data_IF_120229281326
#
_entry.id   IF_120229281326
#
_cell.length_a   1.000
_cell.length_b   1.000
_cell.length_c   1.000
_cell.angle_alpha   90.00
_cell.angle_beta   90.00
_cell.angle_gamma   90.00
#
_symmetry.space_group_name_H-M   'P 1'
#
loop_
_entity.id
_entity.type
_entity.pdbx_description
1 polymer ?
#
# COMPACT_ATOMS: atom_id res chain seq x y z
N UNK A 1 17.76 46.18 -60.22
CA UNK A 1 19.18 45.13 -59.86
C UNK A 1 19.71 44.91 -58.86
N UNK A 2 19.38 44.02 -58.20
CA UNK A 2 20.08 42.80 -57.44
C UNK A 2 20.75 42.79 -56.28
N UNK A 3 20.56 42.36 -55.14
CA UNK A 3 20.15 41.38 -54.59
C UNK A 3 19.81 40.59 -53.09
N UNK A 4 18.38 40.39 -52.85
CA UNK A 4 18.36 38.59 -51.90
C UNK A 4 19.25 38.60 -51.17
N UNK A 5 18.89 38.88 -49.36
CA UNK A 5 17.93 37.90 -48.53
C UNK A 5 19.00 36.97 -47.95
N UNK A 6 18.55 36.61 -46.68
CA UNK A 6 18.75 35.42 -46.15
C UNK A 6 18.59 35.65 -44.56
N UNK A 7 17.00 35.60 -43.92
CA UNK A 7 16.89 35.54 -42.90
C UNK A 7 17.40 33.84 -42.24
N UNK A 8 18.12 33.53 -41.58
CA UNK A 8 18.54 32.12 -41.13
C UNK A 8 17.84 32.37 -39.31
N UNK A 9 16.41 31.85 -39.82
CA UNK A 9 15.69 31.34 -38.35
C UNK A 9 16.52 29.94 -38.06
N UNK A 10 17.21 30.39 -36.83
CA UNK A 10 17.65 29.12 -36.22
C UNK A 10 16.05 28.12 -35.23
N UNK A 11 15.53 27.12 -36.06
CA UNK A 11 14.82 26.27 -35.31
C UNK A 11 15.40 25.59 -34.75
N UNK A 12 15.55 25.94 -32.79
CA UNK A 12 15.98 24.87 -32.22
C UNK A 12 15.00 23.83 -31.74
N UNK A 13 15.44 22.87 -32.63
CA UNK A 13 14.97 21.28 -32.56
C UNK A 13 14.63 21.05 -31.00
N UNK A 14 13.68 21.60 -30.56
CA UNK A 14 13.03 20.98 -28.94
C UNK A 14 13.14 19.16 -29.65
N UNK A 15 14.11 18.13 -29.19
CA UNK A 15 13.75 17.01 -29.22
C UNK A 15 13.30 17.09 -27.38
N UNK A 16 11.96 17.59 -27.51
CA UNK A 16 11.16 16.78 -26.37
C UNK A 16 11.19 15.30 -26.43
N UNK A 17 12.12 14.49 -25.91
CA UNK A 17 12.06 12.93 -25.38
C UNK A 17 10.99 13.54 -24.42
N UNK A 18 9.36 12.68 -24.52
CA UNK A 18 8.82 12.16 -23.65
C UNK A 18 9.25 11.49 -22.86
N UNK A 19 9.89 11.35 -21.77
CA UNK A 19 10.29 10.55 -20.64
C UNK A 19 9.03 10.26 -20.15
N UNK A 20 8.40 8.86 -20.57
CA UNK A 20 7.35 8.37 -19.94
C UNK A 20 8.02 8.26 -18.62
N UNK A 21 7.22 8.39 -17.67
CA UNK A 21 7.53 8.78 -16.15
C UNK A 21 7.30 7.00 -15.92
N UNK A 22 8.49 6.54 -15.27
CA UNK A 22 8.68 5.47 -14.99
C UNK A 22 7.39 4.52 -13.76
N UNK A 23 7.26 3.88 -14.17
CA UNK A 23 6.37 3.33 -13.02
C UNK A 23 6.88 2.28 -12.26
N UNK A 24 6.14 1.42 -11.23
CA UNK A 24 6.61 0.40 -10.22
C UNK A 24 6.34 -0.69 -11.18
N UNK A 25 6.51 -1.88 -12.08
CA UNK A 25 6.31 -2.95 -12.73
C UNK A 25 4.79 -3.42 -11.95
N UNK A 26 3.44 -3.66 -13.24
CA UNK A 26 2.54 -4.15 -12.67
C UNK A 26 1.65 -3.37 -11.90
N UNK A 27 1.96 -2.39 -11.84
CA UNK A 27 1.09 -0.81 -11.07
C UNK A 27 1.13 0.95 -11.96
N UNK A 28 0.01 1.60 -11.76
CA UNK A 28 0.21 2.84 -12.18
C UNK A 28 1.00 3.77 -11.66
N UNK A 29 1.82 3.48 -10.41
CA UNK A 29 2.73 4.02 -9.27
C UNK A 29 3.69 4.67 -10.06
N UNK A 30 4.01 5.98 -9.74
CA UNK A 30 5.30 6.55 -10.31
C UNK A 30 6.35 5.75 -9.72
N UNK A 31 7.50 5.37 -10.33
CA UNK A 31 8.67 4.94 -9.79
C UNK A 31 9.69 6.07 -8.90
N UNK A 32 9.72 6.16 -7.99
CA UNK A 32 10.50 6.49 -7.31
C UNK A 32 11.30 5.56 -6.03
N UNK A 33 12.53 5.78 -5.11
CA UNK A 33 12.64 4.84 -3.95
C UNK A 33 12.13 5.00 -3.15
N UNK A 34 10.84 6.07 -2.48
CA UNK A 34 10.24 5.75 -1.09
C UNK A 34 8.55 5.41 -1.92
N UNK A 35 8.00 5.25 -3.02
CA UNK A 35 7.24 4.76 -3.57
C UNK A 35 7.48 2.89 -3.68
N UNK A 36 8.74 2.92 -3.95
CA UNK A 36 9.17 1.64 -4.21
C UNK A 36 8.88 0.87 -2.81
N UNK A 37 9.91 1.55 -2.10
CA UNK A 37 10.26 1.14 -0.79
C UNK A 37 8.30 0.87 0.15
N UNK A 38 7.25 1.77 -0.32
CA UNK A 38 6.01 1.79 0.46
C UNK A 38 5.21 0.78 -0.48
N UNK A 39 5.32 0.00 -1.50
CA UNK A 39 4.79 -0.98 -2.20
C UNK A 39 5.21 -2.11 -1.91
N UNK A 40 6.82 -2.01 -1.80
CA UNK A 40 7.20 -3.10 -1.53
C UNK A 40 7.07 -4.03 -0.22
N UNK A 41 6.85 -2.64 0.85
CA UNK A 41 5.83 -3.08 2.26
C UNK A 41 4.71 -3.72 2.59
N UNK A 42 4.00 -3.02 1.02
CA UNK A 42 2.66 -4.02 1.06
C UNK A 42 2.77 -4.98 0.54
N UNK A 43 3.33 -5.27 -0.65
CA UNK A 43 3.77 -6.63 -1.34
C UNK A 43 3.89 -7.64 -0.31
N UNK A 44 4.78 -7.28 1.13
CA UNK A 44 5.35 -8.46 1.86
C UNK A 44 4.28 -8.42 2.48
N UNK A 45 3.42 -7.52 3.17
CA UNK A 45 2.23 -7.49 3.94
C UNK A 45 1.31 -8.20 3.30
N UNK A 46 0.37 -8.70 1.81
CA UNK A 46 0.27 -9.38 1.22
C UNK A 46 0.24 -10.85 0.69
N UNK A 47 1.44 -11.21 0.74
CA UNK A 47 2.50 -12.47 1.12
C UNK A 47 2.44 -13.11 2.06
N UNK A 48 2.23 -12.20 3.07
CA UNK A 48 2.15 -12.48 4.70
C UNK A 48 0.45 -13.55 4.86
N UNK A 49 -0.38 -11.94 4.48
CA UNK A 49 -1.72 -12.53 4.80
C UNK A 49 -1.90 -13.79 3.51
N UNK A 50 -1.63 -14.02 2.43
CA UNK A 50 -1.25 -15.49 1.76
C UNK A 50 -0.78 -16.68 2.70
N UNK A 51 0.03 -16.48 3.13
CA UNK A 51 1.05 -17.74 4.22
C UNK A 51 0.63 -17.67 5.68
N UNK A 52 -0.53 -16.97 5.58
CA UNK A 52 -1.58 -16.91 6.94
C UNK A 52 -0.28 -16.97 8.43
N UNK A 53 0.71 -16.05 7.68
CA UNK A 53 1.68 -15.70 8.88
C UNK A 53 1.99 -14.42 10.04
N UNK A 54 0.90 -15.20 10.91
CA UNK A 54 0.39 -14.08 11.84
C UNK A 54 1.60 -13.68 12.55
N UNK A 55 2.63 -13.93 12.77
CA UNK A 55 4.15 -13.57 13.58
C UNK A 55 4.48 -12.39 12.20
N UNK A 56 4.80 -12.42 11.54
CA UNK A 56 5.68 -11.59 10.42
C UNK A 56 4.51 -10.59 10.14
N UNK A 57 2.75 -10.25 9.98
CA UNK A 57 1.85 -10.27 10.30
C UNK A 57 1.78 -9.06 11.76
N UNK A 58 2.01 -9.55 12.43
CA UNK A 58 1.94 -8.75 13.69
C UNK A 58 3.34 -7.92 13.86
N UNK A 59 4.63 -8.31 13.41
CA UNK A 59 6.02 -7.61 13.29
C UNK A 59 5.81 -6.38 12.54
N UNK A 60 4.97 -6.69 11.34
CA UNK A 60 4.78 -5.29 10.17
C UNK A 60 3.60 -3.90 11.15
N UNK A 61 2.41 -4.35 11.79
CA UNK A 61 2.07 -3.24 12.87
C UNK A 61 2.42 -2.67 13.46
N UNK A 62 2.41 -1.26 13.32
CA UNK A 62 2.75 -0.54 14.43
C UNK A 62 2.69 -0.61 15.83
N UNK A 63 3.08 -0.26 17.19
CA UNK A 63 2.56 -0.36 18.87
C UNK A 63 1.33 0.63 18.48
N UNK A 64 1.32 1.57 17.48
CA UNK A 64 0.04 2.49 17.70
C UNK A 64 -1.11 2.13 16.75
N UNK A 65 -0.91 0.71 16.35
CA UNK A 65 -2.23 0.52 15.62
C UNK A 65 -3.23 0.53 15.79
N UNK A 66 -4.38 1.53 14.91
CA UNK A 66 -5.71 1.40 15.39
C UNK A 66 -6.74 0.95 13.44
N UNK A 67 -7.56 0.06 13.58
CA UNK A 67 -8.43 -0.17 12.60
C UNK A 67 -9.95 0.93 13.28
N UNK A 68 -10.25 1.26 12.46
CA UNK A 68 -11.58 1.96 12.22
C UNK A 68 -12.59 1.30 11.64
N UNK A 69 -13.05 0.29 11.85
CA UNK A 69 -13.86 -0.54 10.95
C UNK A 69 -15.07 0.10 10.26
N UNK A 70 -15.00 1.22 9.98
CA UNK A 70 -16.16 2.27 9.12
C UNK A 70 -17.24 2.26 9.67
N UNK A 71 -17.85 1.59 11.07
CA UNK A 71 -19.38 1.77 11.28
C UNK A 71 -19.54 2.82 12.50
N UNK A 72 -21.08 3.22 12.27
CA UNK A 72 -20.87 4.23 13.31
C UNK A 72 -20.52 4.31 14.94
N UNK A 73 -21.04 2.98 15.10
CA UNK A 73 -20.67 2.64 16.38
C UNK A 73 -19.48 2.48 17.38
N UNK A 74 -18.76 2.34 15.48
CA UNK A 74 -17.40 1.58 16.61
C UNK A 74 -17.10 0.54 17.26
N UNK A 75 -17.53 -0.39 16.80
CA UNK A 75 -18.36 -1.64 17.84
C UNK A 75 -17.12 -2.29 17.11
N UNK A 76 -16.60 -2.66 16.12
CA UNK A 76 -15.44 -3.39 15.81
C UNK A 76 -14.03 -2.66 15.42
N UNK A 77 -13.76 -1.55 15.98
CA UNK A 77 -12.78 -0.73 16.13
C UNK A 77 -11.74 -1.80 17.04
N UNK A 78 -10.82 -1.42 16.86
CA UNK A 78 -9.78 -2.26 17.73
C UNK A 78 -8.30 -1.63 17.33
N UNK A 79 -7.41 -1.61 18.30
CA UNK A 79 -5.86 -1.66 18.57
C UNK A 79 -4.96 -2.63 18.22
N UNK A 80 -3.62 -2.60 18.57
CA UNK A 80 -2.81 -3.25 18.24
C UNK A 80 -3.03 -5.02 19.07
N UNK A 81 -3.34 -5.00 20.24
CA UNK A 81 -3.72 -6.15 20.78
C UNK A 81 -5.00 -6.88 19.73
N UNK A 82 -5.77 -6.12 19.96
CA UNK A 82 -6.88 -6.76 19.31
C UNK A 82 -6.78 -7.08 17.60
N UNK A 83 -5.77 -6.21 16.80
CA UNK A 83 -5.16 -7.17 15.72
C UNK A 83 -4.56 -8.66 15.97
N UNK A 84 -4.29 -8.82 17.05
CA UNK A 84 -3.15 -9.52 17.73
C UNK A 84 -4.17 -11.22 17.66
N UNK A 85 -5.70 -10.63 18.02
CA UNK A 85 -6.31 -11.25 18.56
C UNK A 85 -6.89 -11.95 17.05
N UNK A 86 -7.27 -11.05 16.11
CA UNK A 86 -7.76 -11.23 15.03
C UNK A 86 -7.06 -12.11 13.70
N UNK A 87 -5.44 -11.94 13.88
CA UNK A 87 -4.51 -12.68 13.35
C UNK A 87 -4.80 -14.03 13.85
N UNK A 88 -4.57 -14.35 15.19
CA UNK A 88 -4.81 -15.54 15.66
C UNK A 88 -5.72 -16.42 15.70
N UNK A 89 -6.62 -16.01 15.35
CA UNK A 89 -8.39 -16.28 16.01
C UNK A 89 -8.95 -16.49 14.43
N UNK A 90 -9.10 -15.22 13.43
CA UNK A 90 -9.77 -15.58 12.15
C UNK A 90 -8.83 -15.81 11.01
N UNK A 91 -7.57 -15.58 11.16
CA UNK A 91 -6.88 -15.76 9.88
C UNK A 91 -6.78 -17.05 9.56
N UNK A 92 -5.70 -17.70 10.84
CA UNK A 92 -5.88 -19.05 11.11
C UNK A 92 -6.78 -19.96 10.95
N UNK A 93 -8.06 -19.70 11.07
CA UNK A 93 -9.26 -20.47 10.47
C UNK A 93 -9.25 -20.59 8.74
N UNK A 94 -9.28 -19.78 8.44
CA UNK A 94 -9.09 -19.59 6.87
C UNK A 94 -8.29 -20.93 6.22
N UNK A 95 -8.67 -21.64 5.40
CA UNK A 95 -7.97 -22.57 4.47
C UNK A 95 -6.65 -21.41 3.23
N UNK A 96 -7.35 -21.81 2.36
CA UNK A 96 -6.36 -21.23 0.94
C UNK A 96 -7.13 -19.81 0.61
N UNK A 97 -5.96 -18.92 1.01
CA UNK A 97 -6.17 -17.46 0.69
C UNK A 97 -5.46 -17.07 -0.53
N UNK A 98 -6.35 -16.41 -1.26
CA UNK A 98 -5.80 -15.70 -2.75
C UNK A 98 -6.26 -14.37 -1.71
N UNK A 99 -4.90 -13.54 -2.09
CA UNK A 99 -4.88 -11.96 -1.57
C UNK A 99 -4.36 -11.05 -2.58
N UNK A 100 -5.27 -10.53 -3.91
CA UNK A 100 -4.54 -10.04 -4.28
C UNK A 100 -4.84 -7.77 -4.61
N UNK A 101 -3.96 -6.90 -4.56
CA UNK A 101 -3.92 -5.86 -4.41
C UNK A 101 -3.69 -5.64 -5.96
N UNK A 102 -4.51 -4.55 -5.93
CA UNK A 102 -4.30 -3.23 -7.39
C UNK A 102 -4.25 -1.81 -6.53
N UNK A 103 -2.88 -1.68 -6.62
CA UNK A 103 -2.54 -0.08 -5.61
C UNK A 103 -3.22 1.14 -7.14
N UNK A 104 -3.87 1.82 -6.96
CA UNK A 104 -4.51 2.59 -7.22
C UNK A 104 -4.01 4.49 -6.95
N UNK A 105 -3.26 4.66 -5.78
CA UNK A 105 -2.32 5.35 -5.00
C UNK A 105 -1.56 5.22 -4.10
N UNK A 106 -0.38 5.99 -4.32
CA UNK A 106 0.29 6.07 -3.28
C UNK A 106 0.78 7.65 -2.95
N UNK A 107 0.54 7.66 -1.37
CA UNK A 107 0.87 8.95 -1.37
C UNK A 107 1.42 9.28 0.17
N UNK A 108 2.93 9.85 0.35
CA UNK A 108 3.12 10.23 1.15
C UNK A 108 3.07 11.98 2.28
N UNK A 109 2.67 11.97 3.29
CA UNK A 109 2.88 12.92 3.99
C UNK A 109 3.71 12.99 4.93
N UNK A 110 4.64 14.21 5.56
CA UNK A 110 5.46 14.61 6.20
C UNK A 110 4.87 16.03 7.14
N UNK A 111 4.55 16.03 8.24
CA UNK A 111 4.66 17.07 8.77
C UNK A 111 5.61 18.22 8.86
N UNK A 112 5.86 19.07 9.04
CA UNK A 112 6.73 20.51 9.25
C UNK A 112 8.07 19.78 10.04
N UNK A 113 8.05 19.22 11.10
CA UNK A 113 8.87 18.82 12.18
C UNK A 113 9.43 17.35 11.73
N UNK A 114 8.77 16.91 10.31
CA UNK A 114 9.44 15.65 9.47
C UNK A 114 10.91 16.12 9.23
N UNK A 115 11.14 14.83 8.53
CA UNK A 115 11.90 15.01 7.13
C UNK A 115 11.75 14.09 6.11
N UNK A 116 11.38 15.21 5.25
CA UNK A 116 11.22 14.31 3.81
C UNK A 116 12.01 13.35 3.19
N UNK A 117 13.92 13.82 3.28
CA UNK A 117 14.64 13.01 3.05
C UNK A 117 14.68 11.60 3.91
N UNK A 118 14.45 11.30 4.90
CA UNK A 118 14.98 10.05 5.59
C UNK A 118 13.44 9.14 6.09
N UNK A 119 12.42 10.12 5.53
CA UNK A 119 10.72 9.56 6.18
C UNK A 119 10.57 9.85 7.45
N UNK A 120 11.66 10.58 8.15
CA UNK A 120 11.09 10.80 9.70
C UNK A 120 9.93 11.32 9.67
N UNK A 121 9.02 11.10 10.84
CA UNK A 121 8.06 11.40 11.30
C UNK A 121 7.07 11.81 9.94
N UNK A 122 7.17 10.91 8.79
CA UNK A 122 6.12 11.07 7.50
C UNK A 122 5.20 9.83 7.85
N UNK A 123 4.27 9.90 6.95
CA UNK A 123 3.15 8.72 6.92
C UNK A 123 3.15 8.29 5.44
N UNK A 124 2.46 6.92 4.97
CA UNK A 124 2.63 6.66 3.77
C UNK A 124 1.19 6.69 3.52
N UNK A 125 0.01 6.60 2.99
CA UNK A 125 -1.17 6.29 2.69
C UNK A 125 -1.10 5.56 1.22
N UNK A 126 -1.94 4.39 1.34
CA UNK A 126 -2.09 3.70 -0.08
C UNK A 126 -3.50 2.82 -0.23
N UNK A 127 -3.79 3.88 -1.58
CA UNK A 127 -5.05 3.28 -1.69
C UNK A 127 -4.82 1.66 -2.51
N UNK A 128 -6.05 1.06 -2.29
CA UNK A 128 -5.81 0.06 -3.06
C UNK A 128 -7.16 -0.71 -3.56
N UNK A 129 -7.75 -1.56 -4.26
CA UNK A 129 -8.58 -2.51 -4.69
C UNK A 129 -8.09 -3.86 -4.13
N UNK A 130 -8.47 -4.08 -3.06
CA UNK A 130 -8.84 -5.50 -2.53
C UNK A 130 -9.74 -6.59 -3.36
N UNK A 131 -8.78 -8.12 -4.32
CA UNK A 131 -9.32 -9.03 -4.04
C UNK A 131 -9.34 -10.07 -3.72
N UNK A 132 -10.06 -10.83 -2.79
CA UNK A 132 -9.59 -11.70 -2.20
C UNK A 132 -10.60 -12.55 -1.80
N UNK A 133 -10.30 -14.00 -2.17
CA UNK A 133 -11.04 -15.13 -1.53
C UNK A 133 -10.04 -16.45 -0.41
N UNK A 134 -10.89 -16.98 0.70
CA UNK A 134 -10.92 -17.60 1.26
C UNK A 134 -11.59 -19.23 1.40
N UNK A 135 -11.05 -20.21 1.55
CA UNK A 135 -12.06 -21.38 2.21
C UNK A 135 -12.03 -21.25 3.62
N UNK A 136 -13.16 -21.47 4.13
CA UNK A 136 -13.56 -21.67 5.66
C UNK A 136 -14.34 -22.94 5.73
N UNK A 137 -14.49 -23.31 7.02
CA UNK A 137 -15.70 -24.16 7.10
C UNK A 137 -17.13 -23.34 7.90
N UNK A 138 -18.44 -23.15 7.48
CA UNK A 138 -19.25 -22.41 8.44
C UNK A 138 -19.95 -23.05 9.09
N UNK A 139 -21.33 -22.44 9.26
CA UNK A 139 -21.22 -23.36 11.26
C UNK A 139 -22.23 -24.64 10.75
N UNK A 140 -22.46 -24.95 9.70
CA UNK A 140 -23.16 -26.32 8.95
C UNK A 140 -22.30 -27.27 8.72
N UNK A 141 -20.30 -27.08 8.98
CA UNK A 141 -19.92 -27.93 8.44
C UNK A 141 -19.20 -28.08 6.88
N UNK A 142 -19.97 -27.29 6.10
CA UNK A 142 -19.70 -26.73 5.06
C UNK A 142 -18.95 -25.96 4.74
N UNK A 143 -17.78 -26.73 3.41
CA UNK A 143 -16.32 -25.39 3.33
C UNK A 143 -17.13 -24.67 1.69
N UNK A 144 -17.03 -23.20 2.71
CA UNK A 144 -17.34 -22.48 1.54
C UNK A 144 -16.37 -21.73 1.00
N UNK A 145 -16.20 -21.24 0.03
CA UNK A 145 -14.91 -19.75 -0.49
C UNK A 145 -15.85 -18.82 -0.84
N UNK A 146 -16.09 -17.76 -0.37
CA UNK A 146 -16.50 -16.42 -0.19
C UNK A 146 -15.20 -15.80 -1.07
N UNK A 147 -15.76 -14.72 -2.09
CA UNK A 147 -15.04 -13.58 -2.84
C UNK A 147 -15.23 -12.54 -1.99
N UNK A 148 -14.18 -11.66 -1.85
CA UNK A 148 -14.59 -10.22 -1.28
C UNK A 148 -13.69 -9.48 -2.33
N UNK A 149 -14.24 -8.06 -2.67
CA UNK A 149 -14.05 -7.13 -3.45
C UNK A 149 -14.20 -5.50 -2.58
N UNK A 150 -12.91 -4.87 -1.98
CA UNK A 150 -13.20 -3.73 -1.43
C UNK A 150 -12.20 -2.98 -1.52
N UNK A 151 -12.64 -1.56 -1.41
CA UNK A 151 -11.43 -0.50 -1.58
C UNK A 151 -11.02 -0.23 -0.28
N UNK A 152 -9.57 -0.10 0.07
CA UNK A 152 -8.94 -0.13 1.19
C UNK A 152 -7.42 0.79 1.22
N UNK A 153 -7.93 1.46 2.56
CA UNK A 153 -6.27 2.41 2.26
C UNK A 153 -5.55 1.92 3.44
N UNK A 154 -4.62 1.57 3.11
CA UNK A 154 -3.10 1.32 4.40
C UNK A 154 -2.59 2.27 4.21
N UNK A 155 -2.63 2.70 5.86
CA UNK A 155 -1.90 3.97 6.41
C UNK A 155 -0.40 3.47 6.82
N UNK A 156 0.98 3.89 6.54
CA UNK A 156 1.76 3.60 7.11
C UNK A 156 2.78 4.49 8.08
N UNK A 157 3.09 4.56 8.92
CA UNK A 157 3.94 5.46 9.46
C UNK A 157 5.53 4.67 9.92
N UNK A 158 6.81 5.71 9.46
CA UNK A 158 7.98 5.37 9.60
C UNK A 158 8.23 5.13 10.75
N UNK A 159 9.30 4.03 11.11
CA UNK A 159 9.94 3.37 12.19
C UNK A 159 11.59 3.92 11.75
N UNK A 160 12.28 4.91 12.76
CA UNK A 160 13.16 5.40 12.32
C UNK A 160 14.06 4.49 12.79
N UNK A 161 14.02 3.46 13.79
CA UNK A 161 14.91 2.98 14.64
C UNK A 161 15.19 1.51 13.46
N UNK A 162 14.07 1.58 12.98
CA UNK A 162 14.04 -0.46 12.37
C UNK A 162 14.19 0.26 10.93
N UNK A 163 14.02 1.16 10.44
CA UNK A 163 14.19 2.20 8.75
C UNK A 163 13.59 1.39 7.91
N UNK A 164 11.97 1.16 8.45
CA UNK A 164 11.28 0.66 7.65
C UNK A 164 9.47 0.96 8.12
N UNK A 165 8.83 1.12 7.00
CA UNK A 165 7.39 1.16 7.20
C UNK A 165 6.59 -0.04 8.06
N UNK A 166 5.88 0.80 8.81
CA UNK A 166 5.04 -0.18 9.83
C UNK A 166 3.42 0.73 9.16
N UNK A 167 2.50 -0.67 9.76
CA UNK A 167 1.10 -0.12 9.42
C UNK A 167 0.50 0.13 10.62
N UNK A 168 -0.26 1.47 10.46
CA UNK A 168 -0.79 2.23 11.58
C UNK A 168 -2.35 2.02 11.42
N UNK A 169 -2.91 1.27 10.49
CA UNK A 169 -4.32 0.77 9.52
C UNK A 169 -4.36 0.01 8.27
N UNK A 170 -5.37 -0.24 8.44
CA UNK A 170 -5.90 -0.89 7.50
C UNK A 170 -5.77 -2.44 7.23
N UNK A 171 -5.30 -3.32 8.21
CA UNK A 171 -4.59 -4.71 7.82
C UNK A 171 -6.02 -5.98 8.15
#
# INVERSE_FOLDING_TARGET
>A
MTKLALLLSASALLLGCSSKAQTIPGTAIPESPTNRNVVDTVEQYRLAVERKDTPALLLMASQSYWEDGGTPTGSDDYGYEGLREVLNNRLRTAGDIRYSLRYMNVARRCPPEGNAETNEGCRAYVDVLVDASFSMVNAYGETVRPDMRDQNQFVLEWDAEAERWLFLSGM
#
